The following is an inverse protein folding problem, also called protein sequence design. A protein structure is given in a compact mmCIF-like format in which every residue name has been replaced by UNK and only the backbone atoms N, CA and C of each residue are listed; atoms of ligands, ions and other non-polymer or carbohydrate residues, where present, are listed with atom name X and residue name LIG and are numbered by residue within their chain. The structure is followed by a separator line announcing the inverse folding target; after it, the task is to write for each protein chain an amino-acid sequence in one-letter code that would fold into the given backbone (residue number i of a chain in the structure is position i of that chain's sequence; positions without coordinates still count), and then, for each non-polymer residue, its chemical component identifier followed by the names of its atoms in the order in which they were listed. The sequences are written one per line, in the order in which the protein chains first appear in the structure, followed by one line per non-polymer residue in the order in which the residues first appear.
data_IF_839886568997
#
_entry.id   IF_839886568997
#
_cell.length_a   1.000
_cell.length_b   1.000
_cell.length_c   1.000
_cell.angle_alpha   90.00
_cell.angle_beta   90.00
_cell.angle_gamma   90.00
#
_symmetry.space_group_name_H-M   'P 1'
#
loop_
_entity.id
_entity.type
_entity.pdbx_description
1 polymer ?
#
# COMPACT_ATOMS: atom_id res chain seq x y z
N UNK A 1 24.50 -2.55 18.67
CA UNK A 1 24.11 -1.94 17.53
C UNK A 1 23.07 -2.66 16.71
N UNK A 2 23.04 -3.85 16.79
CA UNK A 2 22.07 -5.24 15.98
C UNK A 2 20.54 -4.88 16.18
N UNK A 3 20.19 -4.47 17.65
CA UNK A 3 19.06 -4.77 18.52
C UNK A 3 18.64 -3.52 18.10
N UNK A 4 18.52 -1.88 17.62
CA UNK A 4 18.43 -0.62 17.28
C UNK A 4 17.74 -1.38 15.65
N UNK A 5 18.35 -1.71 15.14
CA UNK A 5 17.68 -1.89 13.64
C UNK A 5 16.76 -3.45 13.86
N UNK A 6 16.62 -4.09 14.75
CA UNK A 6 15.41 -5.01 14.59
C UNK A 6 13.93 -3.99 15.16
N UNK A 7 14.40 -3.32 16.24
CA UNK A 7 13.22 -2.18 16.72
C UNK A 7 12.72 -1.66 15.61
N UNK A 8 13.62 -1.20 14.63
CA UNK A 8 13.63 0.20 13.78
C UNK A 8 12.88 -0.70 12.51
N UNK A 9 13.01 -2.26 12.42
CA UNK A 9 12.52 -2.82 11.29
C UNK A 9 10.41 -3.24 11.97
N UNK A 10 10.60 -3.56 12.93
CA UNK A 10 9.23 -3.83 13.37
C UNK A 10 8.23 -1.81 13.59
N UNK A 11 9.27 -1.23 13.93
CA UNK A 11 8.40 -0.04 13.67
C UNK A 11 7.99 0.73 12.77
N UNK A 12 8.90 0.32 11.46
CA UNK A 12 8.78 0.60 9.93
C UNK A 12 7.66 -0.22 9.43
N UNK A 13 7.41 -1.61 9.84
CA UNK A 13 6.20 -2.10 9.53
C UNK A 13 4.98 -1.94 9.75
N UNK A 14 5.09 -1.33 11.36
CA UNK A 14 4.29 -1.24 11.87
C UNK A 14 2.94 0.49 11.15
N UNK A 15 4.19 1.09 11.03
CA UNK A 15 4.10 2.85 10.24
C UNK A 15 3.72 2.16 8.84
N UNK A 16 3.58 1.08 7.82
CA UNK A 16 3.72 0.98 6.50
C UNK A 16 2.14 0.57 6.39
N UNK A 17 1.82 -0.44 8.07
CA UNK A 17 0.52 -0.75 8.00
C UNK A 17 -0.72 0.17 8.25
N UNK A 18 -0.42 1.19 9.68
CA UNK A 18 -1.27 2.09 9.73
C UNK A 18 -1.12 3.35 8.46
N UNK A 19 -0.42 3.41 7.78
CA UNK A 19 -0.53 4.58 6.41
C UNK A 19 -1.32 3.82 5.09
N UNK A 20 -1.48 2.53 4.76
CA UNK A 20 -2.39 2.16 4.30
C UNK A 20 -3.90 1.51 4.70
N UNK A 21 -4.10 1.60 6.09
CA UNK A 21 -5.18 1.80 6.70
C UNK A 21 -5.73 3.29 6.90
N UNK A 22 -5.19 4.55 6.34
CA UNK A 22 -5.14 5.86 6.80
C UNK A 22 -5.57 5.67 5.54
N UNK A 23 -4.69 5.41 4.22
CA UNK A 23 -4.89 5.65 2.38
C UNK A 23 -6.12 4.86 2.68
N UNK A 24 -6.81 3.60 2.72
CA UNK A 24 -8.48 3.58 2.86
C UNK A 24 -9.26 4.45 3.33
N UNK A 25 -9.18 4.68 4.00
CA UNK A 25 -9.96 6.01 5.12
C UNK A 25 -10.36 7.11 4.09
N UNK A 26 -9.08 7.94 3.70
CA UNK A 26 -8.92 9.12 2.83
C UNK A 26 -9.41 9.11 1.82
N UNK A 27 -9.16 7.93 0.78
CA UNK A 27 -9.50 7.51 -0.18
C UNK A 27 -8.10 7.72 -1.42
N UNK A 28 -7.33 7.45 -0.46
CA UNK A 28 -5.62 7.81 -1.20
C UNK A 28 -6.12 6.62 -1.97
N UNK A 29 -6.07 6.75 -3.02
CA UNK A 29 -6.33 6.03 -5.10
C UNK A 29 -4.75 4.73 -4.71
N UNK A 30 -5.36 3.17 -4.47
CA UNK A 30 -4.28 2.53 -4.24
C UNK A 30 -3.79 2.07 -5.68
N UNK A 31 -2.48 1.67 -5.53
CA UNK A 31 -2.19 1.37 -7.02
C UNK A 31 -3.01 0.19 -8.08
N UNK A 32 -2.97 -0.56 -7.64
CA UNK A 32 -4.43 -1.61 -8.13
C UNK A 32 -5.88 -0.86 -7.98
N UNK A 33 -6.05 -0.10 -7.59
CA UNK A 33 -7.44 0.91 -7.64
C UNK A 33 -7.17 1.75 -9.02
N UNK A 34 -5.97 2.15 -9.05
CA UNK A 34 -5.83 2.81 -10.57
C UNK A 34 -5.38 2.04 -11.86
N UNK A 35 -4.66 1.00 -11.31
CA UNK A 35 -5.01 -0.41 -13.00
C UNK A 35 -6.33 -0.93 -12.77
N UNK A 36 -7.14 -0.71 -12.31
CA UNK A 36 -8.63 -1.20 -12.26
C UNK A 36 -8.89 -0.33 -13.40
N UNK A 37 -9.11 1.13 -13.26
CA UNK A 37 -9.24 2.16 -13.61
C UNK A 37 -9.22 2.05 -15.60
N UNK A 38 -7.63 1.54 -15.33
CA UNK A 38 -6.45 1.84 -16.56
C UNK A 38 -7.23 1.01 -17.40
N UNK A 39 -7.21 0.05 -16.73
CA UNK A 39 -7.59 -1.77 -17.49
C UNK A 39 -9.15 -1.93 -17.23
N UNK A 40 -10.36 -1.20 -16.72
CA UNK A 40 -11.65 -1.48 -17.17
C UNK A 40 -11.58 -1.23 -18.40
N UNK A 41 -11.16 -0.55 -19.24
CA UNK A 41 -11.53 -0.41 -20.33
C UNK A 41 -10.58 -0.73 -21.86
N UNK A 42 -9.85 -1.26 -21.18
CA UNK A 42 -8.50 -2.15 -22.52
C UNK A 42 -9.84 -3.56 -22.75
N UNK A 43 -10.09 -3.93 -23.57
CA UNK A 43 -10.39 -4.96 -24.17
C UNK A 43 -9.27 -5.74 -24.24
N UNK A 44 -8.58 -6.15 -23.44
CA UNK A 44 -7.90 -7.37 -23.59
C UNK A 44 -8.11 -8.29 -23.29
N UNK A 45 -8.66 -9.62 -23.86
CA UNK A 45 -9.66 -10.57 -23.64
C UNK A 45 -9.56 -11.03 -22.17
N UNK A 46 -10.72 -11.02 -21.12
CA UNK A 46 -11.56 -12.21 -20.88
C UNK A 46 -11.87 -13.20 -22.11
#
# INVERSE_FOLDING_TARGET
ALEAGRDAELVAEDLRLAARALGRITGRVDVEDLLDVIFRDFCIGK
#
